data_IF_133664101042
#
_entry.id   IF_133664101042
#
_cell.length_a   1.000
_cell.length_b   1.000
_cell.length_c   1.000
_cell.angle_alpha   90.00
_cell.angle_beta   90.00
_cell.angle_gamma   90.00
#
_symmetry.space_group_name_H-M   'P 1'
#
loop_
_entity.id
_entity.type
_entity.pdbx_description
1 polymer ?
#
# COMPACT_ATOMS: atom_id res chain seq x y z
N UNK A 1 7.52 15.45 -4.03
CA UNK A 1 7.05 15.77 -5.67
C UNK A 1 5.56 14.43 -6.13
N UNK A 2 4.45 15.04 -6.47
CA UNK A 2 3.84 13.94 -6.92
C UNK A 2 3.50 15.14 -8.58
N UNK A 3 3.78 13.51 -9.42
CA UNK A 3 3.01 13.69 -11.12
C UNK A 3 1.79 12.98 -11.38
N UNK A 4 0.82 13.26 -11.90
CA UNK A 4 -0.22 12.31 -12.65
C UNK A 4 -0.27 12.24 -14.34
N UNK A 5 -0.72 11.21 -14.83
CA UNK A 5 -0.97 10.87 -16.42
C UNK A 5 -1.96 10.19 -16.27
N UNK A 6 -2.66 10.55 -17.90
CA UNK A 6 -3.96 9.51 -18.20
C UNK A 6 -3.60 9.40 -19.57
N UNK A 7 -3.73 8.01 -20.21
CA UNK A 7 -3.95 7.52 -21.08
C UNK A 7 -4.98 7.56 -21.89
N UNK A 8 -6.32 8.15 -21.03
CA UNK A 8 -7.83 7.90 -21.62
C UNK A 8 -8.54 6.91 -20.94
N UNK A 9 -7.98 5.70 -20.95
CA UNK A 9 -8.05 4.49 -19.84
C UNK A 9 -8.08 4.23 -18.30
N UNK A 10 -6.92 4.94 -18.33
CA UNK A 10 -5.91 4.87 -16.88
C UNK A 10 -5.53 5.74 -16.59
N UNK A 11 -5.85 6.11 -15.14
CA UNK A 11 -4.74 7.40 -14.56
C UNK A 11 -3.51 6.51 -13.90
N UNK A 12 -2.20 7.29 -14.31
CA UNK A 12 -1.27 7.04 -13.44
C UNK A 12 -1.01 8.08 -12.30
N UNK A 13 -0.33 7.62 -11.07
CA UNK A 13 -0.13 8.57 -10.31
C UNK A 13 1.81 8.47 -9.58
N UNK A 14 2.51 9.29 -10.14
CA UNK A 14 4.05 8.97 -9.35
C UNK A 14 4.08 10.19 -8.56
N UNK A 15 5.07 9.30 -7.85
CA UNK A 15 5.11 10.15 -6.42
C UNK A 15 6.88 10.01 -6.52
N UNK A 16 7.51 11.02 -5.65
CA UNK A 16 8.50 10.79 -5.21
C UNK A 16 9.13 11.74 -4.15
N UNK A 17 9.83 11.23 -3.03
CA UNK A 17 10.29 11.99 -1.53
C UNK A 17 11.60 10.99 -1.26
N UNK A 18 12.29 12.00 -0.46
CA UNK A 18 14.13 11.96 0.27
C UNK A 18 13.43 11.13 1.36
N UNK A 19 14.00 9.77 1.36
CA UNK A 19 14.10 8.89 2.10
C UNK A 19 15.48 7.95 2.78
N UNK A 20 16.07 8.43 3.90
CA UNK A 20 17.24 7.97 4.08
C UNK A 20 17.53 6.32 4.25
N UNK A 21 16.69 5.71 4.17
CA UNK A 21 16.70 4.26 4.39
C UNK A 21 16.17 3.40 3.66
N UNK A 22 16.10 2.48 3.25
CA UNK A 22 15.04 1.05 2.60
C UNK A 22 14.22 0.55 3.98
N UNK A 23 13.13 0.95 3.85
CA UNK A 23 12.27 0.02 4.95
C UNK A 23 11.17 -0.63 4.41
N UNK A 24 11.38 -1.76 3.62
CA UNK A 24 10.73 -2.60 2.87
C UNK A 24 10.41 -4.11 3.86
N UNK A 25 10.83 -4.10 5.11
CA UNK A 25 9.89 -5.44 5.81
C UNK A 25 9.95 -5.47 7.29
N UNK A 26 8.83 -5.88 7.42
CA UNK A 26 8.41 -5.57 9.26
C UNK A 26 8.85 -7.14 9.79
N UNK A 27 9.87 -7.71 10.08
CA UNK A 27 10.75 -8.56 10.57
C UNK A 27 10.90 -8.93 11.88
N UNK A 28 11.37 -8.10 12.15
CA UNK A 28 12.02 -7.15 13.93
C UNK A 28 10.76 -6.40 14.37
N UNK A 29 10.33 -6.79 15.61
CA UNK A 29 9.40 -5.81 16.24
C UNK A 29 9.33 -4.69 16.45
N UNK A 30 10.42 -4.00 16.18
CA UNK A 30 10.68 -2.33 15.98
C UNK A 30 10.92 -2.06 14.51
N UNK A 31 10.30 -2.85 13.25
CA UNK A 31 11.25 -2.95 12.06
C UNK A 31 9.09 -2.44 11.24
N UNK A 32 9.28 -1.00 11.03
CA UNK A 32 8.54 -0.43 10.35
C UNK A 32 8.86 -0.08 8.67
N UNK A 33 7.54 -0.28 7.84
CA UNK A 33 7.67 -0.02 6.65
C UNK A 33 7.91 1.62 5.70
N UNK A 34 8.58 1.39 4.49
CA UNK A 34 7.58 2.62 3.95
C UNK A 34 6.40 2.57 3.75
N UNK A 35 5.89 3.90 3.55
CA UNK A 35 4.40 3.60 2.81
C UNK A 35 4.20 5.08 1.80
N UNK A 36 3.51 4.92 1.38
CA UNK A 36 3.00 6.47 0.73
C UNK A 36 1.16 6.13 0.36
N UNK A 37 0.54 7.22 0.72
CA UNK A 37 -1.32 6.91 0.26
C UNK A 37 -1.51 8.03 -0.07
N UNK A 38 -2.40 7.82 -1.26
CA UNK A 38 -3.14 9.18 -1.95
C UNK A 38 -4.33 8.85 -1.58
N UNK A 39 -4.80 10.41 -1.44
CA UNK A 39 -6.68 10.09 -0.70
C UNK A 39 -7.09 10.99 -2.02
N UNK A 40 -8.21 10.58 -2.05
CA UNK A 40 -9.33 11.33 -2.56
C UNK A 40 -10.79 11.38 -2.43
N UNK A 41 -11.89 12.18 -2.40
CA UNK A 41 -13.18 12.07 -1.78
C UNK A 41 -14.06 11.34 -2.76
N UNK A 42 -14.75 10.39 -2.01
CA UNK A 42 -15.48 9.71 -3.07
C UNK A 42 -17.14 9.85 -4.00
N UNK A 43 -17.13 11.15 -3.52
CA UNK A 43 -17.85 12.21 -4.08
C UNK A 43 -17.29 13.44 -4.44
N UNK A 44 -17.32 13.96 -5.59
CA UNK A 44 -16.86 14.47 -6.07
C UNK A 44 -17.44 16.31 -6.01
N UNK A 45 -18.92 16.53 -5.82
CA UNK A 45 -19.28 17.27 -5.53
C UNK A 45 -19.39 18.23 -4.02
N UNK A 46 -18.95 19.70 -4.05
CA UNK A 46 -18.83 20.12 -3.07
C UNK A 46 -17.35 20.51 -2.08
N UNK A 47 -17.31 21.04 -1.09
CA UNK A 47 -15.79 21.27 -0.75
C UNK A 47 -15.54 19.62 -0.23
N UNK A 48 -13.83 19.48 -0.31
CA UNK A 48 -13.29 18.19 -0.29
C UNK A 48 -13.69 17.52 1.79
N UNK A 49 -13.75 16.04 2.47
CA UNK A 49 -14.21 16.46 3.64
C UNK A 49 -12.90 16.98 4.20
N UNK A 50 -12.63 16.57 5.33
CA UNK A 50 -12.24 16.67 6.45
C UNK A 50 -10.79 15.65 5.97
N UNK A 51 -9.40 16.18 6.25
CA UNK A 51 -8.41 15.93 5.48
C UNK A 51 -7.70 14.34 6.00
N UNK A 52 -8.12 14.40 7.78
CA UNK A 52 -7.80 13.02 8.33
C UNK A 52 -8.92 12.07 8.27
N UNK A 53 -9.04 11.37 6.92
CA UNK A 53 -9.67 10.40 6.10
C UNK A 53 -11.26 10.51 6.67
N UNK A 54 -11.50 11.82 6.43
CA UNK A 54 -12.90 11.61 5.70
C UNK A 54 -13.66 12.51 7.13
N UNK A 55 -14.53 12.15 7.15
CA UNK A 55 -16.22 12.46 8.29
C UNK A 55 -17.06 11.58 7.41
N UNK A 56 -18.16 11.65 8.88
CA UNK A 56 -19.72 11.38 8.32
C UNK A 56 -20.29 11.65 7.25
N UNK A 57 -20.29 11.11 6.65
CA UNK A 57 -20.94 11.54 5.18
C UNK A 57 -20.08 11.76 3.75
N UNK A 58 -18.54 12.35 4.02
CA UNK A 58 -18.03 12.70 3.51
C UNK A 58 -16.68 11.29 3.37
N UNK A 59 -17.64 10.20 2.50
CA UNK A 59 -16.43 9.16 2.74
C UNK A 59 -14.90 9.43 1.36
N UNK A 60 -14.03 8.97 1.72
CA UNK A 60 -12.32 9.17 0.68
C UNK A 60 -12.10 7.92 0.19
N UNK A 61 -11.65 7.75 -0.50
CA UNK A 61 -11.28 6.51 -0.89
C UNK A 61 -9.45 6.72 -1.12
N UNK A 62 -8.53 5.91 -0.60
CA UNK A 62 -7.52 5.94 -0.19
C UNK A 62 -6.36 4.42 -0.81
N UNK A 63 -5.69 4.71 -1.84
CA UNK A 63 -4.77 3.84 -2.45
C UNK A 63 -3.48 3.79 -1.34
N UNK A 64 -3.04 3.16 -0.86
CA UNK A 64 -1.93 2.95 -0.17
C UNK A 64 -1.21 2.05 -0.76
N UNK A 65 0.32 2.84 -0.62
CA UNK A 65 1.68 1.80 -1.10
C UNK A 65 2.12 1.39 -0.29
N UNK A 66 2.82 0.19 -0.10
CA UNK A 66 3.27 -0.54 0.85
C UNK A 66 4.43 -1.32 0.17
N UNK A 67 5.93 -0.85 1.10
CA UNK A 67 7.11 -0.90 0.50
C UNK A 67 7.58 -2.36 0.77
N UNK A 68 6.82 -3.26 1.91
CA UNK A 68 6.75 -4.63 2.71
C UNK A 68 5.74 -5.41 1.85
N UNK A 69 4.79 -5.05 1.28
CA UNK A 69 3.66 -6.21 0.83
C UNK A 69 4.23 -6.16 -0.61
N UNK A 70 5.48 -5.32 -1.39
CA UNK A 70 5.62 -5.18 -2.47
C UNK A 70 6.92 -6.57 -2.89
N UNK A 71 7.57 -6.40 -1.51
CA UNK A 71 8.93 -7.54 -1.51
C UNK A 71 7.96 -8.67 -1.08
N UNK A 72 7.07 -8.62 -0.86
CA UNK A 72 6.31 -9.67 -0.31
C UNK A 72 5.85 -10.52 -1.59
N UNK A 73 5.41 -9.54 -2.66
CA UNK A 73 4.94 -9.68 -4.12
C UNK A 73 6.21 -10.51 -4.89
N UNK A 74 7.40 -10.34 -4.37
CA UNK A 74 8.82 -10.05 -5.51
C UNK A 74 8.67 -11.50 -6.09
N UNK A 75 9.47 -11.66 -6.81
CA UNK A 75 10.01 -13.23 -7.62
C UNK A 75 10.92 -13.52 -6.55
N UNK A 76 10.70 -14.70 -6.04
CA UNK A 76 11.32 -15.66 -5.47
C UNK A 76 11.12 -15.75 -3.74
N UNK A 77 10.07 -15.23 -3.61
CA UNK A 77 9.57 -15.28 -2.46
C UNK A 77 8.28 -15.87 -2.38
N UNK A 78 8.26 -17.23 -1.66
CA UNK A 78 6.91 -17.92 -1.48
C UNK A 78 5.83 -17.32 -1.04
N UNK A 79 5.64 -15.82 -1.10
CA UNK A 79 4.31 -15.30 -0.89
C UNK A 79 4.79 -14.03 0.43
N UNK A 80 5.23 -14.54 1.75
CA UNK A 80 5.85 -13.36 2.62
C UNK A 80 6.85 -13.45 2.87
N UNK A 81 7.77 -12.31 3.16
CA UNK A 81 9.06 -12.15 3.58
C UNK A 81 9.12 -12.81 4.96
N UNK A 82 9.83 -13.84 5.41
CA UNK A 82 9.84 -14.25 6.78
C UNK A 82 11.98 -14.25 7.31
N UNK A 83 11.84 -14.88 8.29
CA UNK A 83 13.41 -14.46 8.83
C UNK A 83 14.45 -15.21 8.60
N UNK A 84 14.32 -16.46 7.89
CA UNK A 84 14.98 -17.07 7.37
C UNK A 84 15.54 -16.29 6.17
N UNK A 85 14.73 -15.95 5.35
CA UNK A 85 15.05 -14.84 4.01
C UNK A 85 15.98 -13.56 4.74
N UNK A 86 15.73 -13.38 5.89
CA UNK A 86 16.25 -11.91 6.85
C UNK A 86 17.51 -12.24 7.03
N UNK A 87 17.43 -13.27 7.71
CA UNK A 87 18.44 -14.33 8.17
C UNK A 87 18.91 -15.48 7.46
N UNK A 88 19.40 -15.99 6.93
CA UNK A 88 20.10 -17.08 5.85
C UNK A 88 20.80 -18.01 6.76
N UNK A 89 21.57 -17.36 8.05
CA UNK A 89 22.32 -18.12 8.94
C UNK A 89 21.50 -18.54 10.17
N UNK A 90 20.57 -18.14 10.49
CA UNK A 90 19.85 -18.02 11.39
C UNK A 90 19.65 -19.61 12.01
N UNK A 91 20.12 -19.83 13.21
CA UNK A 91 19.32 -21.45 13.98
C UNK A 91 18.16 -20.99 14.39
N UNK A 92 17.19 -22.18 14.50
CA UNK A 92 15.95 -21.87 15.15
C UNK A 92 15.60 -23.22 15.39
N UNK A 93 15.00 -23.50 15.86
CA UNK A 93 14.60 -24.58 16.96
C UNK A 93 13.25 -24.92 16.30
N UNK A 94 12.92 -26.66 15.97
CA UNK A 94 11.79 -26.57 15.48
C UNK A 94 10.54 -26.49 16.49
N UNK A 95 9.15 -25.45 16.18
CA UNK A 95 8.48 -25.37 16.38
C UNK A 95 7.19 -26.71 15.56
N UNK A 96 6.26 -26.90 15.90
CA UNK A 96 5.54 -27.77 15.61
C UNK A 96 3.99 -26.91 14.52
N UNK A 97 4.69 -25.74 14.66
CA UNK A 97 3.29 -24.47 13.88
C UNK A 97 4.14 -24.43 13.16
N UNK A 98 5.23 -24.80 12.39
CA UNK A 98 5.93 -24.14 11.40
C UNK A 98 6.05 -25.41 9.97
N UNK A 99 5.21 -24.49 8.74
CA UNK A 99 4.81 -25.18 7.44
C UNK A 99 5.97 -26.26 7.26
N UNK A 100 7.66 -25.53 7.21
CA UNK A 100 8.61 -26.14 7.27
C UNK A 100 9.07 -27.66 7.97
N UNK A 101 7.91 -28.15 8.78
CA UNK A 101 8.39 -29.12 9.59
C UNK A 101 7.41 -30.34 9.59
N UNK A 102 6.42 -30.48 9.30
CA UNK A 102 6.27 -31.48 8.62
C UNK A 102 5.16 -32.59 9.80
N UNK A 103 3.77 -31.32 10.30
CA UNK A 103 2.47 -32.49 10.30
C UNK A 103 1.69 -31.42 9.31
N UNK A 104 1.09 -31.77 8.06
CA UNK A 104 0.52 -31.74 7.26
C UNK A 104 -0.62 -32.02 7.52
N UNK A 105 -2.23 -31.14 7.93
CA UNK A 105 -3.42 -31.46 7.41
C UNK A 105 -3.64 -31.53 6.30
N UNK A 106 -4.10 -32.95 5.63
CA UNK A 106 -4.69 -32.47 4.21
C UNK A 106 -5.86 -32.32 4.19
N UNK A 107 -6.04 -31.03 2.95
CA UNK A 107 -7.92 -30.82 3.25
C UNK A 107 -8.47 -31.86 1.87
N UNK A 108 -9.67 -31.78 2.03
CA UNK A 108 -10.27 -32.91 1.13
C UNK A 108 -9.72 -33.20 -0.41
N UNK A 109 -8.84 -31.78 -0.65
CA UNK A 109 -8.22 -32.17 -2.13
C UNK A 109 -6.89 -32.02 -2.60
N UNK A 110 -5.71 -32.39 -1.58
CA UNK A 110 -5.03 -32.95 -0.97
C UNK A 110 -3.52 -31.65 -1.12
N UNK A 111 -3.91 -30.56 -0.81
CA UNK A 111 -3.63 -29.46 -0.63
C UNK A 111 -3.15 -29.21 0.89
N UNK A 112 -1.70 -28.98 1.60
CA UNK A 112 -1.43 -28.93 2.92
C UNK A 112 -1.60 -27.35 2.86
N UNK A 113 -2.40 -27.23 4.35
CA UNK A 113 -2.89 -26.33 4.52
C UNK A 113 -2.46 -25.35 5.44
N UNK A 114 -1.40 -26.12 6.18
CA UNK A 114 -0.24 -25.73 7.48
C UNK A 114 -0.53 -25.47 8.49
N UNK A 115 -0.09 -24.96 9.63
CA UNK A 115 -0.68 -24.86 11.05
C UNK A 115 -1.92 -23.82 11.23
N UNK A 116 -3.21 -23.70 12.15
CA UNK A 116 -3.94 -22.80 11.91
C UNK A 116 -3.19 -21.86 12.83
N UNK A 117 -3.33 -20.55 11.84
CA UNK A 117 -3.38 -18.98 11.92
C UNK A 117 -4.26 -18.17 12.17
N UNK A 118 -4.85 -17.66 13.08
CA UNK A 118 -6.20 -17.27 13.23
C UNK A 118 -6.10 -15.52 12.49
N UNK A 119 -4.49 -15.08 11.87
CA UNK A 119 -4.44 -13.63 11.07
C UNK A 119 -5.40 -14.11 9.77
N UNK A 120 -4.78 -15.43 9.17
CA UNK A 120 -5.19 -15.71 7.44
C UNK A 120 -6.80 -16.14 7.27
N UNK A 121 -7.07 -16.72 8.96
CA UNK A 121 -8.42 -17.52 8.89
C UNK A 121 -9.47 -16.75 9.50
N UNK A 122 -9.31 -15.33 9.88
CA UNK A 122 -10.11 -14.65 10.28
C UNK A 122 -10.33 -13.30 9.04
N UNK A 123 -9.27 -13.83 7.71
CA UNK A 123 -9.31 -13.01 6.29
C UNK A 123 -8.72 -11.56 6.90
N UNK A 124 -7.35 -11.63 7.28
CA UNK A 124 -6.65 -10.36 7.55
C UNK A 124 -5.92 -10.35 6.14
N UNK A 125 -5.78 -9.37 5.23
CA UNK A 125 -5.22 -8.75 4.26
C UNK A 125 -3.55 -8.72 4.96
N UNK A 126 -3.08 -8.39 6.06
CA UNK A 126 -1.69 -8.12 6.99
C UNK A 126 -1.50 -9.40 7.20
N UNK A 127 -2.11 -10.78 7.14
CA UNK A 127 -1.66 -11.87 7.58
C UNK A 127 -1.42 -12.70 6.34
N UNK A 128 -2.67 -12.80 5.48
CA UNK A 128 -2.99 -13.70 4.52
C UNK A 128 -1.99 -12.70 2.73
N UNK A 129 -0.60 -12.95 2.59
CA UNK A 129 -0.25 -12.25 1.55
C UNK A 129 -1.04 -12.48 -0.24
N UNK A 130 -1.66 -13.79 -0.14
CA UNK A 130 -2.74 -14.39 -1.02
C UNK A 130 -3.96 -13.24 -1.45
N UNK A 131 -4.47 -12.74 -0.52
CA UNK A 131 -5.16 -11.76 -0.15
C UNK A 131 -4.84 -9.97 -1.22
N UNK A 132 -3.54 -10.30 -1.79
CA UNK A 132 -2.87 -9.08 -1.69
C UNK A 132 -2.78 -9.04 -2.93
N UNK A 133 -3.42 -8.32 -4.19
CA UNK A 133 -3.20 -8.03 -5.71
C UNK A 133 -2.39 -7.46 -6.18
N UNK A 134 -1.55 -6.64 -5.38
CA UNK A 134 -0.40 -6.13 -5.86
C UNK A 134 0.03 -5.05 -4.62
N UNK A 135 1.07 -4.52 -4.57
CA UNK A 135 1.73 -3.93 -3.36
C UNK A 135 0.68 -1.78 -3.48
N UNK A 136 -0.20 -2.09 -3.38
CA UNK A 136 -0.82 -0.89 -3.17
C UNK A 136 -2.48 -1.44 -2.63
N UNK A 137 -2.87 -0.98 -1.46
CA UNK A 137 -4.19 -1.11 -1.18
C UNK A 137 -5.19 -0.03 -1.16
N UNK A 138 -6.45 -0.46 -1.63
CA UNK A 138 -7.02 0.10 -2.20
C UNK A 138 -8.23 0.18 -1.11
N UNK A 139 -8.76 1.33 -0.29
CA UNK A 139 -9.30 1.67 0.92
C UNK A 139 -10.04 2.25 1.25
N UNK A 140 -11.07 2.31 1.96
CA UNK A 140 -12.08 3.89 2.13
C UNK A 140 -12.25 4.12 3.94
N UNK A 141 -12.27 5.16 3.94
CA UNK A 141 -12.74 5.73 5.29
C UNK A 141 -13.84 6.93 4.90
N UNK A 142 -14.53 6.80 6.24
CA UNK A 142 -15.99 7.91 6.38
C UNK A 142 -15.46 8.45 8.09
N UNK A 143 -14.28 9.19 8.07
CA UNK A 143 -13.81 9.83 9.52
C UNK A 143 -12.12 8.65 10.09
N UNK A 144 -11.53 9.40 10.63
CA UNK A 144 -10.80 8.67 11.67
C UNK A 144 -10.85 7.23 12.22
N UNK A 145 -10.57 6.54 12.55
CA UNK A 145 -11.08 5.28 13.09
C UNK A 145 -11.98 4.01 11.93
N UNK A 146 -12.19 4.58 11.02
CA UNK A 146 -13.21 3.95 9.82
C UNK A 146 -12.38 2.93 8.63
N UNK A 147 -11.04 3.37 8.16
CA UNK A 147 -10.18 2.45 7.73
C UNK A 147 -11.17 1.62 7.14
N UNK A 148 -11.10 0.96 5.77
CA UNK A 148 -11.33 -0.50 5.91
C UNK A 148 -10.69 -0.66 4.31
N UNK A 149 -10.64 -1.60 4.30
CA UNK A 149 -9.84 -2.56 3.38
C UNK A 149 -10.76 -2.48 1.92
N UNK A 150 -11.07 -2.47 0.87
CA UNK A 150 -12.20 -2.72 0.05
C UNK A 150 -11.91 -4.42 -0.53
N UNK A 151 -13.59 -5.02 -0.85
CA UNK A 151 -13.25 -5.63 -1.56
C UNK A 151 -12.75 -6.06 -2.78
N UNK A 152 -13.17 -5.12 -3.91
CA UNK A 152 -12.37 -5.19 -4.62
C UNK A 152 -10.79 -4.41 -4.40
N UNK A 153 -10.17 -5.24 -4.82
CA UNK A 153 -8.89 -4.70 -5.34
C UNK A 153 -8.45 -3.90 -6.59
N UNK A 154 -8.16 -2.94 -6.87
CA UNK A 154 -8.34 -3.20 -8.65
C UNK A 154 -6.66 -1.62 -8.80
N UNK A 155 -6.43 -1.56 -7.41
CA UNK A 155 -5.29 -0.18 -7.97
C UNK A 155 -3.90 -1.45 -8.07
N UNK A 156 -2.97 -1.21 -8.88
CA UNK A 156 -1.79 -1.39 -9.62
C UNK A 156 -0.47 -0.24 -8.79
N UNK A 157 0.75 -0.79 -8.41
CA UNK A 157 1.75 -0.50 -8.21
C UNK A 157 3.34 -0.90 -8.04
N UNK A 158 4.07 0.12 -8.11
CA UNK A 158 5.74 -0.34 -7.89
C UNK A 158 6.64 0.93 -7.32
N UNK A 159 7.10 0.30 -6.52
CA UNK A 159 8.02 1.56 -5.80
C UNK A 159 9.53 1.07 -5.71
N UNK A 160 10.14 2.11 -6.42
CA UNK A 160 11.75 1.81 -6.30
C UNK A 160 12.60 2.89 -5.45
N UNK A 161 13.26 2.37 -5.06
CA UNK A 161 14.15 3.14 -4.12
C UNK A 161 15.75 3.08 -4.22
N UNK A 162 16.28 4.54 -4.29
CA UNK A 162 17.42 4.53 -5.23
C UNK A 162 18.42 5.10 -4.12
N UNK A 163 19.50 4.58 -3.56
CA UNK A 163 20.34 5.22 -2.49
C UNK A 163 20.83 6.02 -2.90
N UNK A 164 21.30 7.03 -4.26
CA UNK A 164 21.77 7.70 -4.47
C UNK A 164 21.44 8.19 -5.72
N UNK A 165 22.02 9.97 -6.09
CA UNK A 165 21.73 10.21 -7.48
C UNK A 165 20.82 11.18 -7.27
N UNK A 166 20.20 12.04 -8.69
CA UNK A 166 19.84 12.99 -8.33
C UNK A 166 18.70 12.77 -9.50
N UNK A 167 17.44 12.65 -9.35
CA UNK A 167 16.06 12.11 -10.78
C UNK A 167 16.14 13.77 -11.17
N UNK A 168 16.01 13.45 -12.22
CA UNK A 168 15.65 14.59 -13.22
C UNK A 168 14.17 14.98 -13.17
N UNK A 169 13.33 16.30 -12.58
CA UNK A 169 12.13 16.73 -12.34
C UNK A 169 11.86 15.84 -11.30
N UNK A 170 12.38 15.46 -10.28
CA UNK A 170 12.10 15.19 -8.26
C UNK A 170 12.74 15.68 -7.82
N UNK A 171 12.14 15.39 -6.24
CA UNK A 171 12.19 16.37 -5.17
C UNK A 171 13.13 16.69 -4.94
N UNK A 172 14.37 15.59 -4.91
CA UNK A 172 15.57 15.30 -3.48
C UNK A 172 16.58 14.67 -4.66
N UNK A 173 17.87 15.13 -3.82
CA UNK A 173 19.33 14.56 -4.28
C UNK A 173 19.48 13.61 -3.12
N UNK A 174 20.15 12.38 -3.46
CA UNK A 174 20.71 11.44 -2.57
C UNK A 174 19.12 10.30 -2.43
N UNK A 175 19.30 9.36 -1.43
CA UNK A 175 18.61 8.55 -1.37
C UNK A 175 17.17 8.71 -1.29
N UNK A 176 16.40 8.11 -2.50
CA UNK A 176 14.59 8.53 -2.89
C UNK A 176 14.20 7.48 -2.64
N UNK A 177 13.07 7.39 -2.49
CA UNK A 177 11.55 6.52 -3.23
C UNK A 177 11.08 7.13 -4.51
N UNK A 178 10.69 6.15 -5.45
CA UNK A 178 10.45 6.51 -6.18
C UNK A 178 8.48 5.32 -6.64
N UNK A 179 7.73 6.11 -5.98
CA UNK A 179 6.29 5.06 -6.67
C UNK A 179 5.44 5.52 -7.59
N UNK A 180 5.24 4.30 -8.31
CA UNK A 180 3.85 4.34 -9.43
C UNK A 180 2.46 3.89 -9.03
N UNK A 181 1.32 4.33 -9.09
CA UNK A 181 0.13 3.83 -8.69
C UNK A 181 -0.91 4.09 -10.09
N UNK A 182 -1.51 2.91 -10.64
CA UNK A 182 -2.81 3.13 -11.86
C UNK A 182 -3.37 2.60 -11.20
N UNK A 183 -4.26 3.29 -11.63
CA UNK A 183 -6.58 2.12 -11.89
C UNK A 183 -7.07 2.94 -13.14
N UNK A 184 -7.92 2.11 -13.40
CA UNK A 184 -8.56 2.80 -14.68
C UNK A 184 -9.45 3.69 -13.76
N UNK A 185 -9.59 4.95 -15.23
CA UNK A 185 -10.29 5.97 -14.70
C UNK A 185 -11.61 5.86 -14.15
N UNK A 186 -12.67 4.63 -14.41
CA UNK A 186 -13.87 4.67 -13.97
C UNK A 186 -13.72 2.98 -13.64
N UNK A 187 -14.64 2.58 -12.21
CA UNK A 187 -14.39 1.53 -12.22
C UNK A 187 -16.45 1.10 -11.63
N UNK A 188 -16.91 0.23 -11.74
CA UNK A 188 -18.36 -0.48 -10.93
C UNK A 188 -18.48 -0.31 -9.25
N UNK A 189 -17.44 -0.02 -8.49
CA UNK A 189 -17.20 0.08 -7.25
C UNK A 189 -17.53 1.58 -6.96
N UNK A 190 -19.07 1.56 -6.10
CA UNK A 190 -19.24 2.67 -5.52
C UNK A 190 -18.77 3.46 -4.66
N UNK A 191 -17.79 2.72 -3.88
CA UNK A 191 -16.94 3.14 -3.00
C UNK A 191 -15.77 4.06 -3.49
N UNK A 192 -15.39 3.96 -5.19
CA UNK A 192 -14.01 4.67 -6.05
C UNK A 192 -14.35 5.83 -6.36
N UNK A 193 -13.42 6.44 -5.94
CA UNK A 193 -13.04 7.74 -6.58
C UNK A 193 -13.70 7.43 -8.40
N UNK A 194 -14.54 8.26 -9.01
CA UNK A 194 -14.28 8.28 -10.59
C UNK A 194 -13.70 9.90 -11.42
N UNK A 195 -13.07 9.23 -12.50
CA UNK A 195 -12.34 10.07 -12.70
C UNK A 195 -12.35 10.44 -14.12
N UNK A 196 -12.81 11.70 -14.72
CA UNK A 196 -13.05 12.33 -16.45
C UNK A 196 -11.68 13.21 -16.59
N UNK A 197 -11.59 12.80 -17.53
CA UNK A 197 -10.30 13.27 -18.50
C UNK A 197 -10.55 14.57 -18.06
N UNK A 198 -9.55 15.87 -18.16
CA UNK A 198 -9.50 17.11 -17.99
C UNK A 198 -10.72 17.97 -17.06
N UNK A 199 -11.23 16.76 -16.05
CA UNK A 199 -11.26 17.09 -14.97
C UNK A 199 -10.79 17.90 -13.78
N UNK A 200 -11.00 18.28 -12.41
CA UNK A 200 -10.25 19.07 -11.53
C UNK A 200 -10.61 18.42 -10.53
N UNK A 201 -10.13 17.85 -9.66
CA UNK A 201 -10.67 16.64 -8.16
C UNK A 201 -9.92 17.35 -6.94
N UNK A 202 -10.26 17.35 -5.81
CA UNK A 202 -8.83 17.00 -4.73
C UNK A 202 -8.39 15.71 -4.26
N UNK A 203 -6.53 16.09 -4.04
CA UNK A 203 -6.00 14.83 -3.95
C UNK A 203 -5.61 15.62 -2.68
N UNK A 204 -5.26 14.25 -1.59
CA UNK A 204 -4.03 14.39 -0.63
C UNK A 204 -3.33 13.35 -0.26
N UNK A 205 -2.25 13.96 -0.20
CA UNK A 205 -0.90 12.47 0.44
C UNK A 205 -0.58 12.74 1.83
N UNK A 206 -0.28 11.21 2.48
CA UNK A 206 0.67 11.13 2.86
C UNK A 206 1.79 10.12 3.19
N UNK A 207 2.45 10.36 3.74
CA UNK A 207 4.07 9.05 3.45
C UNK A 207 4.40 8.83 4.84
N UNK A 208 4.64 7.33 5.33
CA UNK A 208 5.06 6.93 6.47
C UNK A 208 7.16 6.60 6.34
N UNK A 209 7.48 7.14 6.95
CA UNK A 209 9.23 6.95 7.20
C UNK A 209 9.22 5.57 8.34
N UNK A 210 9.58 4.48 7.75
CA UNK A 210 9.46 3.09 8.66
C UNK A 210 11.01 3.25 9.57
N UNK A 211 11.87 4.12 9.16
CA UNK A 211 13.41 4.15 10.52
C UNK A 211 12.71 5.17 11.39
N UNK A 212 11.88 6.46 11.04
CA UNK A 212 10.87 7.26 12.09
C UNK A 212 10.03 6.67 12.74
N UNK A 213 9.64 5.36 12.57
CA UNK A 213 8.30 4.19 13.76
C UNK A 213 7.31 4.74 13.25
N UNK A 214 6.80 5.11 11.93
CA UNK A 214 5.66 5.63 11.59
C UNK A 214 4.94 5.15 11.00
N UNK A 215 3.70 4.57 11.41
CA UNK A 215 2.78 3.45 11.39
C UNK A 215 1.31 4.22 11.26
N UNK A 216 0.28 3.50 11.07
CA UNK A 216 -0.76 4.36 11.85
C UNK A 216 -1.02 5.50 11.41
N UNK A 217 -1.74 6.25 12.45
CA UNK A 217 -1.89 7.80 11.99
C UNK A 217 -0.52 8.83 12.32
N UNK A 218 0.51 8.18 12.15
CA UNK A 218 1.71 8.91 12.60
C UNK A 218 2.46 8.63 11.24
N UNK A 219 2.69 9.91 10.76
CA UNK A 219 3.04 10.12 9.12
C UNK A 219 2.76 11.64 9.01
N UNK A 220 3.44 12.18 8.07
CA UNK A 220 3.50 13.10 7.27
C UNK A 220 2.35 13.46 6.63
N UNK A 221 1.81 14.24 6.65
CA UNK A 221 0.04 14.38 5.98
C UNK A 221 0.31 15.66 5.06
N UNK A 222 -0.44 16.38 4.33
CA UNK A 222 -0.68 16.85 3.56
C UNK A 222 -1.93 17.48 3.45
N UNK A 223 -2.46 19.09 3.30
CA UNK A 223 -3.54 19.84 2.88
C UNK A 223 -4.31 18.69 1.95
N UNK A 224 -5.18 19.15 1.58
CA UNK A 224 -5.91 18.88 0.59
C UNK A 224 -5.08 19.64 -0.71
N UNK A 225 -4.87 19.36 -2.05
CA UNK A 225 -4.66 20.59 -3.42
C UNK A 225 -5.71 20.00 -4.25
N UNK A 226 -5.80 20.67 -5.32
CA UNK A 226 -6.79 20.81 -6.52
C UNK A 226 -5.71 19.84 -7.70
N UNK A 227 -5.81 18.52 -8.08
CA UNK A 227 -4.97 18.38 -9.50
C UNK A 227 -6.63 18.22 -10.30
N UNK A 228 -5.53 18.55 -11.71
CA UNK A 228 -5.86 19.05 -12.43
C UNK A 228 -6.02 17.68 -13.77
N UNK A 229 -6.58 16.87 -14.06
CA UNK A 229 -6.76 15.66 -15.03
C UNK A 229 -5.46 15.94 -16.24
N UNK A 230 -4.69 15.49 -16.93
CA UNK A 230 -4.23 15.91 -18.66
C UNK A 230 -5.54 15.87 -19.71
N UNK A 231 -5.55 16.05 -20.37
CA UNK A 231 -6.71 15.94 -21.68
C UNK A 231 -6.06 14.74 -21.99
#
# INVERSE_FOLDING_TARGET
MVKMATNGQDIGVWANWGDQTLNNTTIGPQDFRDQMAIQFPVQDAGAPPFQCMGQSGGTVNIWRWNAEWQKDLGTGVAGMWDVDQQYPSIAWDYYYEEPSGGVTYTNRTGRSAGPFNEGIWSGNIMSDPSLRISSVEDLNANGFSTLTTQSTQNVVGNGLWEPYGALKGGCCNGPTWRVVMKRSLTTDDPNDVQFTSGSSFPVAFAVWDGSNVERNGMKGISTWFTAQMPN
#
